data_IF_390148049677
#
_entry.id   IF_390148049677
#
_cell.length_a   1.000
_cell.length_b   1.000
_cell.length_c   1.000
_cell.angle_alpha   90.00
_cell.angle_beta   90.00
_cell.angle_gamma   90.00
#
_symmetry.space_group_name_H-M   'P 1'
#
loop_
_entity.id
_entity.type
_entity.pdbx_description
1 polymer ?
#
# COMPACT_ATOMS: atom_id res chain seq x y z
N UNK A 1 -3.77 -0.01 -17.92
CA UNK A 1 -2.34 0.76 -17.28
C UNK A 1 -2.57 1.24 -16.52
N UNK A 2 -2.78 1.09 -14.77
CA UNK A 2 -2.59 1.64 -14.04
C UNK A 2 -1.60 2.99 -13.94
N UNK A 3 -1.94 3.93 -13.66
CA UNK A 3 -0.73 4.76 -13.31
C UNK A 3 -0.30 5.05 -12.25
N UNK A 4 0.99 5.30 -11.69
CA UNK A 4 1.30 5.23 -10.40
C UNK A 4 -0.28 5.76 -9.40
N UNK A 5 -0.83 7.20 -9.94
CA UNK A 5 -1.32 8.23 -9.15
C UNK A 5 -2.64 7.01 -8.76
N UNK A 6 -3.12 6.81 -9.96
CA UNK A 6 -4.43 5.84 -9.53
C UNK A 6 -3.83 4.90 -8.80
N UNK A 7 -2.59 4.17 -8.05
CA UNK A 7 -2.33 3.26 -7.18
C UNK A 7 -2.11 3.88 -6.10
N UNK A 8 -1.53 4.87 -5.79
CA UNK A 8 -1.61 5.79 -4.58
C UNK A 8 -3.07 5.96 -3.98
N UNK A 9 -4.11 6.43 -5.37
CA UNK A 9 -5.25 6.64 -4.89
C UNK A 9 -5.86 5.55 -4.13
N UNK A 10 -5.64 4.39 -4.97
CA UNK A 10 -6.45 3.00 -4.71
C UNK A 10 -5.84 2.17 -3.24
N UNK A 11 -4.58 2.54 -3.09
CA UNK A 11 -4.09 2.34 -1.35
C UNK A 11 -4.53 3.00 -0.22
N UNK A 12 -4.40 4.30 -0.42
CA UNK A 12 -4.90 5.15 0.53
C UNK A 12 -6.36 5.09 1.00
N UNK A 13 -7.26 4.68 -0.31
CA UNK A 13 -8.86 4.56 -0.45
C UNK A 13 -8.83 3.53 0.62
N UNK A 14 -8.07 2.30 0.36
CA UNK A 14 -8.07 1.03 1.65
C UNK A 14 -7.50 1.55 2.75
N UNK A 15 -6.41 2.14 2.92
CA UNK A 15 -6.15 2.56 4.72
C UNK A 15 -7.16 3.11 5.05
N UNK A 16 -8.11 4.64 4.60
CA UNK A 16 -8.86 4.93 5.09
C UNK A 16 -10.26 4.27 5.42
N UNK A 17 -10.23 3.16 4.80
CA UNK A 17 -11.31 1.78 4.87
C UNK A 17 -11.04 1.41 6.57
N UNK A 18 -9.45 1.41 6.75
CA UNK A 18 -9.07 0.59 8.03
C UNK A 18 -8.56 1.34 8.48
N UNK A 19 -8.53 2.65 8.45
CA UNK A 19 -7.95 3.85 9.65
C UNK A 19 -9.08 4.21 11.17
N UNK A 20 -10.04 3.41 11.25
CA UNK A 20 -10.94 3.51 12.61
C UNK A 20 -10.37 2.57 13.52
N UNK A 21 -9.55 1.69 13.01
CA UNK A 21 -9.29 0.16 13.57
C UNK A 21 -8.06 0.56 14.70
N UNK A 22 -7.17 1.68 14.09
CA UNK A 22 -5.78 1.65 15.14
C UNK A 22 -4.74 0.85 13.74
N UNK A 23 -3.49 1.87 14.48
CA UNK A 23 -2.19 1.84 12.76
C UNK A 23 -2.06 0.04 13.09
N UNK A 24 -2.08 -0.56 15.01
CA UNK A 24 -1.42 -1.82 14.90
C UNK A 24 -2.43 -2.91 14.14
N UNK A 25 -3.54 -2.68 13.25
CA UNK A 25 -4.60 -3.35 13.16
C UNK A 25 -4.76 -3.14 11.78
N UNK A 26 -4.90 -1.79 11.40
CA UNK A 26 -4.83 -1.40 10.03
C UNK A 26 -3.83 -1.35 9.09
N UNK A 27 -2.12 -1.42 9.34
CA UNK A 27 -1.18 -1.87 8.81
C UNK A 27 -1.14 -3.15 8.43
N UNK A 28 -1.24 -4.58 9.07
CA UNK A 28 -1.18 -5.98 8.77
C UNK A 28 -2.48 -5.82 7.52
N UNK A 29 -3.81 -5.83 8.06
CA UNK A 29 -4.77 -5.92 7.10
C UNK A 29 -4.31 -4.92 5.75
N UNK A 30 -4.71 -3.58 5.75
CA UNK A 30 -4.39 -3.00 4.32
C UNK A 30 -3.53 -3.81 3.41
N UNK A 31 -1.74 -4.06 4.01
CA UNK A 31 -0.85 -5.48 3.46
C UNK A 31 -1.23 -6.37 3.42
N UNK A 32 -2.15 -7.19 4.17
CA UNK A 32 -2.93 -8.47 3.35
C UNK A 32 -3.90 -8.25 2.39
N UNK A 33 -4.57 -7.02 2.26
CA UNK A 33 -5.62 -6.95 1.50
C UNK A 33 -4.67 -6.43 -0.03
N UNK A 34 -4.27 -5.56 0.07
CA UNK A 34 -3.32 -5.43 -1.18
C UNK A 34 -2.00 -6.65 -1.92
N UNK A 35 -1.64 -7.50 -1.08
CA UNK A 35 -1.16 -8.52 -1.42
C UNK A 35 -2.19 -9.64 -2.08
N UNK A 36 -3.48 -9.79 -1.88
CA UNK A 36 -4.75 -10.84 -1.54
C UNK A 36 -5.31 -10.43 -2.97
N UNK A 37 -5.44 -8.95 -3.35
CA UNK A 37 -6.55 -8.50 -4.32
C UNK A 37 -5.36 -7.88 -5.46
N UNK A 38 -4.43 -7.15 -5.16
CA UNK A 38 -3.55 -6.52 -6.30
C UNK A 38 -2.69 -7.50 -6.88
N UNK A 39 -2.48 -7.61 -8.35
CA UNK A 39 -1.96 -8.43 -9.03
C UNK A 39 -0.23 -7.92 -8.82
N UNK A 40 0.45 -8.88 -9.34
CA UNK A 40 1.93 -8.90 -9.23
C UNK A 40 2.60 -7.72 -10.07
N UNK A 41 1.86 -7.29 -10.78
CA UNK A 41 2.33 -6.29 -11.89
C UNK A 41 2.13 -4.33 -11.09
N UNK A 42 1.11 -4.76 -10.73
CA UNK A 42 0.47 -3.79 -9.70
C UNK A 42 1.27 -3.20 -8.43
N UNK A 43 1.49 -4.63 -7.64
CA UNK A 43 2.86 -4.69 -6.25
C UNK A 43 4.27 -4.01 -6.60
N UNK A 44 4.42 -4.72 -7.93
CA UNK A 44 5.82 -3.81 -8.37
C UNK A 44 5.78 -2.59 -8.71
N UNK A 45 5.04 -1.72 -9.43
CA UNK A 45 4.64 -0.12 -9.68
C UNK A 45 4.29 0.48 -8.30
N UNK A 46 3.92 -0.11 -7.06
CA UNK A 46 3.72 0.78 -6.10
C UNK A 46 4.72 0.53 -5.53
N UNK A 47 5.44 -0.29 -4.93
CA UNK A 47 7.22 -0.65 -4.83
C UNK A 47 7.99 0.05 -5.19
N UNK A 48 7.78 0.04 -6.65
CA UNK A 48 8.62 1.08 -7.24
C UNK A 48 8.30 2.49 -6.93
N UNK A 49 7.16 2.88 -6.75
CA UNK A 49 7.12 4.61 -6.12
C UNK A 49 7.52 4.92 -4.33
N UNK A 50 6.93 3.88 -3.35
CA UNK A 50 7.12 3.48 -2.09
C UNK A 50 9.05 3.85 -2.32
N UNK A 51 9.70 3.16 -3.11
CA UNK A 51 11.44 3.47 -3.34
C UNK A 51 11.86 4.49 -3.53
N UNK A 52 10.94 5.37 -4.47
CA UNK A 52 10.94 6.41 -4.84
C UNK A 52 10.75 7.40 -3.80
N UNK A 53 10.33 7.61 -2.59
CA UNK A 53 9.61 8.31 -2.23
C UNK A 53 8.83 8.21 -1.36
N UNK A 54 7.05 7.53 -2.00
CA UNK A 54 6.35 6.97 -2.09
C UNK A 54 5.32 8.66 -2.07
N UNK A 55 5.53 9.41 -2.83
CA UNK A 55 4.61 10.60 -2.29
C UNK A 55 3.20 10.76 -2.67
N UNK A 56 2.44 11.32 -1.45
CA UNK A 56 0.88 11.40 -1.68
C UNK A 56 0.14 9.96 -0.98
N UNK A 57 1.14 9.01 -0.59
CA UNK A 57 0.50 7.76 0.31
C UNK A 57 0.31 7.91 1.51
N UNK A 58 -1.24 7.64 2.02
CA UNK A 58 -1.12 7.75 3.47
C UNK A 58 -0.42 6.99 4.76
N UNK A 59 0.20 7.91 6.00
CA UNK A 59 0.86 7.22 6.28
C UNK A 59 0.94 5.89 6.53
N UNK A 60 -1.09 4.99 6.46
CA UNK A 60 -0.99 3.63 7.12
C UNK A 60 -0.68 2.78 5.75
N UNK A 61 -0.94 2.92 4.62
CA UNK A 61 -0.74 2.77 3.33
C UNK A 61 0.87 2.47 2.71
N UNK A 62 1.47 3.42 3.10
CA UNK A 62 2.93 3.70 3.31
C UNK A 62 3.52 2.76 4.41
N UNK A 63 3.03 2.52 5.33
CA UNK A 63 3.63 1.54 6.57
C UNK A 63 3.13 0.26 6.12
N UNK A 64 2.15 0.16 5.88
CA UNK A 64 1.53 -0.99 4.55
C UNK A 64 2.65 -1.91 3.37
N UNK A 65 2.73 -0.93 2.80
CA UNK A 65 3.33 -1.23 1.47
C UNK A 65 5.29 -1.74 2.09
N UNK A 66 5.77 -0.51 2.88
CA UNK A 66 6.79 -1.08 3.57
C UNK A 66 7.46 -2.34 3.82
N UNK A 67 5.80 -2.95 4.60
CA UNK A 67 5.63 -4.13 5.62
C UNK A 67 6.19 -5.19 4.15
N UNK A 68 5.23 -4.47 3.32
CA UNK A 68 5.22 -5.72 1.79
C UNK A 68 6.62 -6.12 1.33
N UNK A 69 7.00 -4.85 0.91
CA UNK A 69 8.29 -4.92 0.44
C UNK A 69 9.87 -5.40 1.50
N UNK A 70 9.70 -5.35 2.40
CA UNK A 70 10.78 -5.86 3.10
C UNK A 70 10.38 -7.30 3.55
N UNK A 71 9.03 -7.51 3.62
CA UNK A 71 8.68 -9.71 3.33
C UNK A 71 9.23 -10.30 2.42
N UNK A 72 9.42 -9.06 1.08
CA UNK A 72 9.99 -10.04 -0.45
C UNK A 72 11.20 -9.82 -0.69
N UNK A 73 12.02 -9.04 0.15
CA UNK A 73 13.39 -9.01 0.24
C UNK A 73 14.24 -10.33 1.07
#
# INVERSE_FOLDING_TARGET
MSSPDRLVMMANQIALAFAAQGEDRAVPQIADHIVAFWDPRMRAQIDAHVAAGGEGLHPLAAKALAKILAAAA
#
